data_IF_950692539024
#
_entry.id   IF_950692539024
#
_cell.length_a   1.000
_cell.length_b   1.000
_cell.length_c   1.000
_cell.angle_alpha   90.00
_cell.angle_beta   90.00
_cell.angle_gamma   90.00
#
_symmetry.space_group_name_H-M   'P 1'
#
loop_
_entity.id
_entity.type
_entity.pdbx_description
1 polymer ?
#
# COMPACT_ATOMS: atom_id res chain seq x y z
N UNK A 1 9.43 -28.42 -11.65
CA UNK A 1 10.00 -28.35 -10.81
C UNK A 1 9.39 -27.65 -9.78
N UNK A 2 9.23 -28.24 -8.79
CA UNK A 2 8.22 -28.13 -7.37
C UNK A 2 8.98 -26.68 -6.22
N UNK A 3 8.77 -25.56 -6.84
CA UNK A 3 9.22 -24.76 -5.91
C UNK A 3 8.51 -24.45 -4.53
N UNK A 4 8.90 -24.54 -3.31
CA UNK A 4 8.89 -24.84 -2.47
C UNK A 4 8.98 -22.86 -1.35
N UNK A 5 7.58 -22.99 -1.55
CA UNK A 5 7.69 -21.62 -0.81
C UNK A 5 8.18 -22.09 0.44
N UNK A 6 8.99 -21.35 1.25
CA UNK A 6 9.66 -21.01 2.51
C UNK A 6 8.17 -20.31 2.95
N UNK A 7 7.96 -21.09 4.61
CA UNK A 7 7.11 -20.10 5.11
C UNK A 7 7.95 -19.04 5.91
N UNK A 8 7.86 -18.09 5.30
CA UNK A 8 8.14 -16.87 6.08
C UNK A 8 7.16 -16.79 7.47
N UNK A 9 7.84 -15.98 8.75
CA UNK A 9 7.71 -16.18 9.83
C UNK A 9 6.45 -14.88 10.33
N UNK A 10 5.72 -15.67 10.99
CA UNK A 10 4.13 -15.29 11.61
C UNK A 10 4.56 -13.75 12.79
N UNK A 11 5.86 -13.21 12.51
CA UNK A 11 6.00 -12.13 13.05
C UNK A 11 5.95 -10.28 11.70
N UNK A 12 5.93 -11.09 10.21
CA UNK A 12 5.26 -10.59 9.42
C UNK A 12 4.23 -10.12 8.86
N UNK A 13 3.28 -10.71 9.60
CA UNK A 13 1.90 -10.60 8.96
C UNK A 13 1.81 -9.17 9.20
N UNK A 14 1.74 -8.29 10.21
CA UNK A 14 1.54 -7.00 10.67
C UNK A 14 1.78 -5.85 10.41
N UNK A 15 2.90 -6.04 8.95
CA UNK A 15 3.47 -4.82 8.63
C UNK A 15 2.88 -4.49 7.45
N UNK A 16 2.45 -3.35 7.16
CA UNK A 16 2.01 -2.97 5.76
C UNK A 16 2.55 -1.65 5.63
N UNK A 17 2.77 -1.07 3.90
CA UNK A 17 2.84 0.35 3.58
C UNK A 17 1.76 0.56 3.08
N UNK A 18 1.83 1.88 3.48
CA UNK A 18 0.10 2.45 2.98
C UNK A 18 0.85 3.70 2.43
N UNK A 19 0.55 4.05 0.89
CA UNK A 19 1.09 5.05 0.32
C UNK A 19 -0.02 6.23 0.00
N UNK A 20 0.15 7.02 0.31
CA UNK A 20 -0.70 8.40 -0.02
C UNK A 20 0.02 9.41 -0.82
N UNK A 21 -0.82 9.91 -1.67
CA UNK A 21 -0.63 11.19 -2.00
C UNK A 21 -0.44 12.74 -1.49
N UNK A 22 0.25 13.94 -2.07
CA UNK A 22 0.06 15.35 -1.52
C UNK A 22 -1.68 15.81 -1.53
N UNK A 23 -1.87 15.94 -0.51
CA UNK A 23 -3.65 16.56 -0.68
C UNK A 23 -4.00 16.73 1.31
N UNK A 24 -4.95 17.48 1.02
CA UNK A 24 -5.95 18.07 2.66
C UNK A 24 -6.65 16.71 2.29
N UNK A 25 -6.01 15.43 2.59
CA UNK A 25 -7.65 14.39 2.96
C UNK A 25 -7.37 14.06 4.37
N UNK A 26 -9.01 13.68 4.81
CA UNK A 26 -9.08 13.97 6.23
C UNK A 26 -8.68 12.64 6.70
N UNK A 27 -8.10 11.67 6.12
CA UNK A 27 -7.47 10.69 6.77
C UNK A 27 -5.95 10.64 7.09
N UNK A 28 -5.39 12.14 6.86
CA UNK A 28 -4.06 12.50 7.72
C UNK A 28 -3.82 12.56 8.83
N UNK A 29 -4.82 13.17 9.54
CA UNK A 29 -4.96 13.63 11.06
C UNK A 29 -5.31 11.90 11.56
N UNK A 30 -5.93 10.79 10.88
CA UNK A 30 -5.89 9.48 11.70
C UNK A 30 -4.44 9.04 11.80
N UNK A 31 -3.82 9.29 10.62
CA UNK A 31 -2.64 8.74 9.97
C UNK A 31 -1.42 9.38 11.13
N UNK A 32 -1.27 10.89 11.58
CA UNK A 32 -0.30 11.95 12.65
C UNK A 32 -0.57 10.65 13.88
N UNK A 33 -2.13 10.73 14.21
CA UNK A 33 -2.50 10.43 15.61
C UNK A 33 -2.57 8.82 15.65
N UNK A 34 -1.36 7.91 14.93
CA UNK A 34 -1.85 6.71 14.94
C UNK A 34 -2.72 6.00 15.02
N UNK A 35 -4.15 6.05 14.74
CA UNK A 35 -5.49 5.72 14.71
C UNK A 35 -5.80 5.00 14.84
N UNK A 36 -4.92 4.34 12.81
CA UNK A 36 -5.05 3.03 12.35
C UNK A 36 -4.64 2.38 13.16
N UNK A 37 -2.94 2.20 13.23
CA UNK A 37 -2.47 1.05 14.16
C UNK A 37 -2.92 0.79 15.48
N UNK A 38 -3.47 1.70 16.03
CA UNK A 38 -4.28 1.60 17.42
C UNK A 38 -5.53 0.65 17.54
N UNK A 39 -6.62 0.85 16.28
CA UNK A 39 -7.83 0.28 15.86
C UNK A 39 -7.49 -0.99 15.21
N UNK A 40 -6.47 -1.14 14.26
CA UNK A 40 -6.24 -2.73 13.59
C UNK A 40 -5.07 -3.93 14.47
N UNK A 41 -4.50 -3.12 15.27
CA UNK A 41 -3.10 -3.70 15.79
C UNK A 41 -1.91 -3.96 14.80
N UNK A 42 -2.38 -3.33 13.58
CA UNK A 42 -1.30 -3.54 11.95
C UNK A 42 -0.02 -2.01 12.99
N UNK A 43 1.18 -2.92 12.29
CA UNK A 43 2.09 -1.64 12.08
C UNK A 43 2.00 -1.05 10.90
N UNK A 44 1.86 0.23 10.73
CA UNK A 44 1.31 0.62 9.35
C UNK A 44 2.51 2.01 8.98
N UNK A 45 3.47 1.66 8.17
CA UNK A 45 4.18 2.66 7.78
C UNK A 45 3.61 3.58 6.34
N UNK A 46 3.27 4.59 7.18
CA UNK A 46 2.15 5.87 5.89
C UNK A 46 3.91 6.33 4.82
N UNK A 47 3.85 6.16 3.49
CA UNK A 47 4.98 6.93 2.94
C UNK A 47 4.42 7.62 1.23
N UNK A 48 5.00 8.86 1.45
CA UNK A 48 4.16 9.77 0.66
C UNK A 48 5.03 9.93 -0.53
N UNK A 49 3.92 9.57 -1.79
CA UNK A 49 4.47 9.41 -3.05
C UNK A 49 3.88 11.04 -3.77
N UNK A 50 4.03 11.38 -4.96
CA UNK A 50 4.05 12.24 -5.91
C UNK A 50 2.83 12.27 -6.70
N UNK A 51 2.48 10.81 -7.34
CA UNK A 51 2.02 10.66 -8.17
C UNK A 51 1.18 9.52 -8.46
N UNK A 52 0.38 8.78 -8.92
CA UNK A 52 -0.48 7.39 -8.45
C UNK A 52 0.52 6.30 -9.77
N UNK A 53 1.39 7.13 -10.51
CA UNK A 53 2.01 5.67 -10.93
C UNK A 53 2.93 5.32 -10.45
N UNK A 54 3.60 6.17 -9.37
CA UNK A 54 4.64 6.08 -8.55
C UNK A 54 4.30 4.64 -7.62
N UNK A 55 3.05 5.09 -6.71
CA UNK A 55 2.89 4.00 -6.12
C UNK A 55 2.27 2.82 -6.85
N UNK A 56 1.58 3.24 -8.02
CA UNK A 56 2.22 1.43 -8.77
C UNK A 56 3.10 0.77 -9.03
N UNK A 57 4.00 1.84 -9.55
CA UNK A 57 5.33 1.38 -9.44
C UNK A 57 5.98 0.53 -8.33
N UNK A 58 5.33 0.92 -7.25
CA UNK A 58 6.06 1.06 -5.75
C UNK A 58 5.24 -0.17 -5.49
N UNK A 59 3.90 -1.08 -5.58
CA UNK A 59 3.11 -1.70 -5.49
C UNK A 59 3.74 -2.71 -6.05
N UNK A 60 3.63 -2.51 -7.40
CA UNK A 60 4.75 -3.86 -8.32
C UNK A 60 5.99 -4.01 -7.92
N UNK A 61 6.94 -3.66 -7.27
CA UNK A 61 8.13 -3.85 -7.16
C UNK A 61 7.81 -4.69 -5.03
N UNK A 62 6.21 -4.59 -4.68
CA UNK A 62 6.50 -5.16 -3.40
C UNK A 62 6.68 -3.82 -2.22
N UNK A 63 7.11 -3.06 -2.57
CA UNK A 63 7.20 -2.57 -1.71
C UNK A 63 6.16 -1.75 -0.86
N UNK A 64 4.90 -1.33 -1.43
CA UNK A 64 3.63 -0.65 -1.07
C UNK A 64 2.41 -2.07 -0.88
N UNK A 65 2.23 -2.19 -0.38
CA UNK A 65 0.53 -2.72 -0.15
C UNK A 65 -0.61 -2.05 -0.41
N UNK A 66 -0.78 -0.86 0.05
CA UNK A 66 -2.27 -0.29 -0.30
C UNK A 66 -2.02 1.28 -0.83
N UNK A 67 -2.36 1.52 -1.80
CA UNK A 67 -2.06 3.30 -2.39
C UNK A 67 -3.27 3.70 -2.46
N UNK A 68 -3.50 5.30 -2.09
CA UNK A 68 -4.28 6.13 -2.46
C UNK A 68 -3.83 6.46 -3.59
N UNK A 69 -4.79 6.12 -4.61
CA UNK A 69 -4.75 6.48 -6.28
C UNK A 69 -6.54 6.76 -6.75
N UNK A 70 -6.10 7.81 -8.27
CA UNK A 70 -7.35 7.83 -8.38
C UNK A 70 -7.95 7.10 -9.61
N UNK A 71 -8.71 6.86 -9.85
CA UNK A 71 -9.80 6.12 -10.87
C UNK A 71 -8.76 5.70 -11.90
N UNK A 72 -8.32 7.11 -12.78
CA UNK A 72 -7.11 6.92 -14.31
C UNK A 72 -5.54 5.76 -13.92
N UNK A 73 -4.82 6.36 -12.89
CA UNK A 73 -4.01 5.39 -12.81
C UNK A 73 -4.41 4.30 -12.23
N UNK A 74 -5.51 3.63 -11.56
CA UNK A 74 -5.90 2.58 -11.22
C UNK A 74 -6.39 1.69 -12.69
N UNK A 75 -6.90 2.11 -13.25
CA UNK A 75 -7.20 1.64 -14.82
C UNK A 75 -6.15 1.35 -15.28
N UNK A 76 -5.56 2.50 -15.46
CA UNK A 76 -3.98 2.31 -16.34
C UNK A 76 -3.28 0.85 -15.44
N UNK A 77 -3.35 0.79 -14.36
CA UNK A 77 -2.58 -0.50 -14.00
C UNK A 77 -3.20 -1.61 -14.37
N UNK A 78 -4.30 -1.85 -14.03
CA UNK A 78 -4.78 -2.94 -14.92
C UNK A 78 -5.03 -3.21 -16.45
N UNK A 79 -5.33 -2.50 -16.08
CA UNK A 79 -4.30 -2.31 -18.18
C UNK A 79 -2.65 -2.87 -18.56
N UNK A 80 -1.97 -3.09 -17.45
CA UNK A 80 -0.92 -2.75 -17.62
C UNK A 80 -0.93 -4.52 -17.11
N UNK A 81 -1.73 -5.27 -16.05
CA UNK A 81 -1.27 -6.66 -16.10
C UNK A 81 -0.93 -6.36 -14.61
N UNK A 82 -0.76 -4.93 -13.61
CA UNK A 82 -0.77 -5.27 -12.33
C UNK A 82 -2.02 -5.87 -11.45
N UNK A 83 -1.64 -7.23 -10.98
CA UNK A 83 -2.73 -7.58 -9.96
C UNK A 83 -3.15 -6.80 -8.67
N UNK A 84 -4.15 -6.23 -8.84
CA UNK A 84 -4.60 -4.49 -7.75
C UNK A 84 -5.91 -4.72 -7.40
N UNK A 85 -6.81 -4.63 -6.38
CA UNK A 85 -7.90 -4.58 -6.37
C UNK A 85 -8.35 -3.40 -5.60
N UNK A 86 -9.75 -2.77 -5.97
CA UNK A 86 -10.58 -1.64 -5.57
C UNK A 86 -11.02 -1.97 -4.05
#
# INVERSE_FOLDING_TARGET
MASAHTAASAADDKKVVVAYQTGANPYNLGIANGDLAKKTGWNIEFRRFNSGADIFAAIASGHVQIGDVGSSPFSAAISKGIDVKA
#
